data_IF_503702355098
#
_entry.id   IF_503702355098
#
_cell.length_a   1.000
_cell.length_b   1.000
_cell.length_c   1.000
_cell.angle_alpha   90.00
_cell.angle_beta   90.00
_cell.angle_gamma   90.00
#
_symmetry.space_group_name_H-M   'P 1'
#
loop_
_entity.id
_entity.type
_entity.pdbx_description
1 polymer ?
#
# COMPACT_ATOMS: atom_id res chain seq x y z
N UNK A 1 -2.88 10.39 0.62
CA UNK A 1 -4.29 10.24 -0.33
C UNK A 1 -3.53 9.34 -1.49
N UNK A 2 -3.78 7.81 -2.08
CA UNK A 2 -3.43 7.84 -2.98
C UNK A 2 -4.30 7.60 -4.23
N UNK A 3 -4.52 8.23 -5.30
CA UNK A 3 -5.48 9.03 -6.00
C UNK A 3 -4.79 8.15 -7.14
N UNK A 4 -6.06 7.50 -8.37
CA UNK A 4 -5.86 6.93 -9.29
C UNK A 4 -6.88 7.26 -10.54
N UNK A 5 -6.36 7.77 -11.64
CA UNK A 5 -7.34 8.11 -12.55
C UNK A 5 -7.66 7.52 -14.01
N UNK A 6 -7.83 7.01 -15.02
CA UNK A 6 -7.38 6.18 -16.05
C UNK A 6 -8.56 7.62 -17.31
N UNK A 7 -7.43 8.22 -17.70
CA UNK A 7 -8.33 8.90 -18.93
C UNK A 7 -8.31 8.26 -20.67
N UNK A 8 -9.74 8.49 -21.31
CA UNK A 8 -10.06 7.65 -22.17
C UNK A 8 -10.46 9.32 -23.28
N UNK A 9 -9.12 10.05 -23.77
CA UNK A 9 -9.20 11.25 -24.27
C UNK A 9 -9.80 11.03 -25.53
N UNK A 10 -11.09 10.54 -25.77
CA UNK A 10 -12.03 10.47 -26.87
C UNK A 10 -12.63 11.74 -27.16
N UNK A 11 -12.04 12.79 -28.16
CA UNK A 11 -12.41 14.40 -28.50
C UNK A 11 -14.07 13.94 -28.79
N UNK A 12 -14.66 14.43 -28.10
CA UNK A 12 -16.34 14.19 -29.10
C UNK A 12 -17.04 15.67 -28.72
N UNK A 13 -16.58 16.37 -30.22
CA UNK A 13 -17.37 17.70 -30.81
C UNK A 13 -18.53 17.49 -31.21
N UNK A 14 -19.37 17.88 -29.73
CA UNK A 14 -21.08 18.37 -29.72
C UNK A 14 -21.44 18.80 -28.40
N UNK A 15 -21.26 20.26 -28.74
CA UNK A 15 -22.13 20.33 -27.55
C UNK A 15 -23.67 20.82 -27.81
N UNK A 16 -24.22 19.79 -26.84
CA UNK A 16 -25.50 20.72 -26.75
C UNK A 16 -26.12 20.77 -25.12
N UNK A 17 -26.47 22.01 -24.67
CA UNK A 17 -26.40 22.50 -23.59
C UNK A 17 -28.18 22.20 -23.27
N UNK A 18 -27.61 21.17 -21.93
CA UNK A 18 -28.37 20.71 -21.42
C UNK A 18 -29.14 21.70 -20.63
N UNK A 19 -30.11 22.48 -20.72
CA UNK A 19 -30.74 23.53 -19.54
C UNK A 19 -31.73 22.24 -18.31
N UNK A 20 -30.69 22.48 -17.43
CA UNK A 20 -31.15 21.73 -15.99
C UNK A 20 -32.25 22.11 -15.87
N UNK A 21 -33.00 21.28 -15.35
CA UNK A 21 -34.35 21.84 -14.90
C UNK A 21 -34.53 21.89 -13.33
N UNK A 22 -34.69 22.88 -12.37
CA UNK A 22 -34.62 22.78 -10.92
C UNK A 22 -34.65 21.86 -10.60
N UNK A 23 -35.70 21.87 -10.94
CA UNK A 23 -36.71 20.09 -10.04
C UNK A 23 -35.83 18.65 -10.05
N UNK A 24 -34.86 19.17 -11.03
CA UNK A 24 -33.57 17.75 -11.65
C UNK A 24 -32.60 17.57 -10.55
N UNK A 25 -32.17 18.85 -10.07
CA UNK A 25 -31.17 19.86 -9.04
C UNK A 25 -31.68 19.26 -7.53
N UNK A 26 -32.88 19.35 -7.49
CA UNK A 26 -33.42 19.06 -6.20
C UNK A 26 -33.73 17.79 -5.78
N UNK A 27 -34.19 16.96 -6.93
CA UNK A 27 -33.83 15.71 -6.81
C UNK A 27 -32.90 14.70 -6.28
N UNK A 28 -32.11 15.33 -6.90
CA UNK A 28 -30.36 14.78 -6.52
C UNK A 28 -29.87 14.72 -5.26
N UNK A 29 -30.60 16.03 -4.70
CA UNK A 29 -29.61 16.66 -3.57
C UNK A 29 -30.67 15.77 -2.78
N UNK A 30 -32.28 15.35 -2.70
CA UNK A 30 -32.67 14.76 -1.70
C UNK A 30 -32.27 13.16 -2.10
N UNK A 31 -31.73 12.47 -3.26
CA UNK A 31 -31.45 11.60 -3.10
C UNK A 31 -29.61 11.52 -2.67
N UNK A 32 -29.05 12.38 -2.30
CA UNK A 32 -27.65 12.32 -1.81
C UNK A 32 -27.85 12.46 -0.12
N UNK A 33 -28.77 12.98 0.00
CA UNK A 33 -29.30 12.94 1.67
C UNK A 33 -30.05 12.01 1.88
N UNK A 34 -30.73 11.36 1.63
CA UNK A 34 -31.07 9.94 1.59
C UNK A 34 -29.66 8.70 1.32
N UNK A 35 -28.99 8.59 0.34
CA UNK A 35 -27.74 7.84 0.35
C UNK A 35 -26.78 8.40 1.54
N UNK A 36 -26.59 9.44 2.38
CA UNK A 36 -25.79 9.71 3.58
C UNK A 36 -26.77 9.60 4.78
N UNK A 37 -27.89 9.91 4.81
CA UNK A 37 -28.71 9.14 6.04
C UNK A 37 -28.84 7.77 6.51
N UNK A 38 -29.35 7.37 5.23
CA UNK A 38 -30.05 5.49 5.51
C UNK A 38 -28.63 4.89 5.71
N UNK A 39 -27.28 4.80 6.13
CA UNK A 39 -26.42 4.02 6.30
C UNK A 39 -26.16 4.55 8.09
N UNK A 40 -26.37 5.83 7.90
CA UNK A 40 -26.48 6.27 9.63
C UNK A 40 -28.04 5.84 10.46
N UNK A 41 -28.93 5.72 10.03
CA UNK A 41 -30.08 5.10 10.54
C UNK A 41 -30.10 3.58 10.95
N UNK A 42 -29.07 2.90 9.87
CA UNK A 42 -29.41 1.27 9.65
C UNK A 42 -28.42 1.08 10.57
N UNK A 43 -27.35 1.70 11.36
CA UNK A 43 -25.89 0.99 11.54
C UNK A 43 -26.59 1.44 13.70
N UNK A 44 -28.04 1.10 13.61
CA UNK A 44 -28.14 1.09 15.05
C UNK A 44 -28.38 -0.50 15.50
N UNK A 45 -27.22 -0.55 15.77
CA UNK A 45 -27.45 -2.07 16.59
C UNK A 45 -27.52 -1.40 18.18
N UNK A 46 -28.57 -2.38 18.42
CA UNK A 46 -28.99 -2.07 19.84
C UNK A 46 -28.07 -2.49 21.03
N UNK A 47 -27.42 -1.39 21.75
CA UNK A 47 -26.82 -1.53 22.97
C UNK A 47 -27.85 -2.00 24.22
N UNK A 48 -27.48 -3.59 24.36
CA UNK A 48 -28.83 -4.05 25.27
C UNK A 48 -27.29 -3.95 26.41
N UNK A 49 -27.88 -3.21 27.45
CA UNK A 49 -27.61 -3.10 28.33
C UNK A 49 -27.48 -4.63 30.01
N UNK A 50 -26.44 -4.72 30.46
CA UNK A 50 -26.27 -5.76 30.91
C UNK A 50 -27.51 -6.14 31.97
N UNK A 51 -28.18 -6.83 32.30
CA UNK A 51 -29.16 -7.42 33.42
C UNK A 51 -27.75 -8.68 33.77
N UNK A 52 -28.16 -8.49 35.23
CA UNK A 52 -27.37 -9.10 36.22
C UNK A 52 -27.67 -10.83 36.43
N UNK A 53 -26.53 -11.76 36.49
CA UNK A 53 -26.37 -12.21 37.50
C UNK A 53 -27.07 -14.12 36.66
N UNK A 54 -26.48 -14.75 36.83
CA UNK A 54 -26.27 -16.46 36.72
C UNK A 54 -24.93 -16.89 36.17
N UNK A 55 -24.68 -17.87 37.05
CA UNK A 55 -23.31 -18.29 37.41
C UNK A 55 -23.36 -19.40 35.96
N UNK A 56 -22.23 -19.61 35.38
CA UNK A 56 -22.75 -20.46 34.13
C UNK A 56 -21.12 -20.70 33.49
N UNK A 57 -20.17 -22.18 33.94
CA UNK A 57 -18.99 -22.58 33.97
C UNK A 57 -18.45 -21.71 32.61
N UNK A 58 -17.13 -21.20 33.04
CA UNK A 58 -16.10 -20.51 32.36
C UNK A 58 -15.84 -21.72 31.15
N UNK A 59 -16.88 -21.49 29.98
CA UNK A 59 -16.42 -21.93 28.59
C UNK A 59 -16.17 -20.33 27.99
N UNK A 60 -14.21 -20.01 27.79
CA UNK A 60 -14.55 -18.51 27.61
C UNK A 60 -15.25 -18.62 26.04
N UNK A 61 -15.82 -18.00 25.75
CA UNK A 61 -16.17 -17.66 24.83
C UNK A 61 -15.50 -17.07 23.79
N UNK A 62 -14.67 -17.45 22.54
CA UNK A 62 -13.50 -16.99 22.21
C UNK A 62 -14.18 -15.72 21.47
N UNK A 63 -13.75 -14.72 21.67
CA UNK A 63 -14.39 -13.45 20.80
C UNK A 63 -14.29 -13.57 19.45
N UNK A 64 -15.28 -13.54 18.62
CA UNK A 64 -14.53 -13.39 16.81
C UNK A 64 -14.00 -12.66 16.43
N UNK A 65 -14.12 -11.52 17.31
CA UNK A 65 -13.39 -10.42 16.37
C UNK A 65 -11.92 -10.30 17.15
N UNK A 66 -10.86 -10.87 18.18
CA UNK A 66 -9.83 -11.23 18.47
C UNK A 66 -8.87 -11.98 18.37
N UNK A 67 -7.48 -11.66 17.35
CA UNK A 67 -6.44 -12.88 16.86
C UNK A 67 -5.99 -13.06 17.94
N UNK A 68 -6.06 -14.68 17.42
CA UNK A 68 -4.90 -15.27 18.14
C UNK A 68 -3.81 -15.56 17.37
N UNK A 69 -2.09 -15.01 18.50
CA UNK A 69 -0.98 -15.44 17.29
C UNK A 69 -0.72 -16.64 17.09
N UNK A 70 -0.27 -17.04 15.76
CA UNK A 70 -0.11 -18.19 15.08
C UNK A 70 1.33 -18.72 15.67
N UNK A 71 2.45 -20.20 15.77
CA UNK A 71 2.76 -20.05 15.71
C UNK A 71 4.10 -19.85 14.63
N UNK A 72 5.25 -19.52 15.20
CA UNK A 72 6.29 -19.38 14.26
C UNK A 72 6.70 -20.30 13.73
N UNK A 73 6.76 -20.54 12.43
CA UNK A 73 7.28 -21.38 11.72
C UNK A 73 8.22 -21.15 10.09
N UNK A 74 7.83 -19.77 10.06
CA UNK A 74 8.63 -19.61 8.60
C UNK A 74 9.34 -18.38 8.78
N UNK A 75 8.91 -17.67 7.60
CA UNK A 75 9.90 -16.28 7.58
C UNK A 75 9.55 -14.80 8.70
N UNK A 76 8.46 -15.16 9.52
CA UNK A 76 8.31 -14.72 10.72
C UNK A 76 8.98 -14.90 11.76
N UNK A 77 10.17 -15.66 11.17
CA UNK A 77 11.11 -15.74 12.33
C UNK A 77 12.77 -15.07 12.31
N UNK A 78 12.26 -14.61 11.37
CA UNK A 78 13.44 -13.64 11.03
C UNK A 78 13.48 -11.97 11.58
N UNK A 79 11.99 -11.46 12.09
CA UNK A 79 11.84 -10.25 12.56
C UNK A 79 12.58 -10.37 13.73
N UNK A 80 13.44 -9.38 14.26
CA UNK A 80 13.62 -8.72 15.37
C UNK A 80 15.20 -9.77 15.17
N UNK A 81 15.52 -10.71 14.34
CA UNK A 81 16.59 -11.49 13.94
C UNK A 81 18.29 -10.23 13.39
N UNK A 82 19.09 -9.89 13.69
CA UNK A 82 20.15 -10.11 12.81
C UNK A 82 20.25 -9.78 11.50
N UNK A 83 20.43 -8.83 10.69
CA UNK A 83 20.47 -8.64 9.14
C UNK A 83 22.14 -10.02 8.75
N UNK A 84 23.38 -9.60 9.58
CA UNK A 84 24.27 -10.46 9.81
C UNK A 84 23.64 -11.87 9.49
N UNK A 85 23.02 -12.31 10.79
CA UNK A 85 22.64 -14.08 10.76
C UNK A 85 21.90 -14.32 9.78
N UNK A 86 21.21 -13.40 9.12
CA UNK A 86 19.80 -13.32 7.85
C UNK A 86 21.21 -14.17 6.48
N UNK A 87 22.13 -13.02 6.12
CA UNK A 87 23.38 -13.14 5.28
C UNK A 87 24.05 -14.44 4.91
N UNK A 88 24.16 -14.72 6.12
CA UNK A 88 25.04 -15.85 6.82
C UNK A 88 24.55 -17.25 6.25
N UNK A 89 23.14 -17.37 6.28
CA UNK A 89 22.08 -18.40 5.16
C UNK A 89 21.80 -18.76 4.44
N UNK A 90 21.77 -17.58 4.27
CA UNK A 90 21.07 -17.27 2.54
C UNK A 90 21.61 -16.55 1.45
N UNK A 91 22.96 -15.68 1.57
CA UNK A 91 23.90 -15.36 1.14
C UNK A 91 23.56 -13.80 1.06
N UNK A 92 24.91 -13.00 0.11
CA UNK A 92 24.25 -11.31 0.09
C UNK A 92 23.36 -10.98 -0.72
N UNK A 93 22.98 -9.88 -0.90
CA UNK A 93 22.03 -9.08 -1.10
C UNK A 93 22.64 -9.07 -2.63
N UNK A 94 21.65 -8.43 -3.47
CA UNK A 94 21.74 -8.47 -4.31
C UNK A 94 22.08 -6.79 -4.65
N UNK A 95 21.56 -5.64 -3.81
CA UNK A 95 21.59 -4.48 -3.34
C UNK A 95 21.11 -4.21 -2.00
N UNK A 96 22.24 -3.16 -1.46
CA UNK A 96 21.90 -2.16 -0.23
C UNK A 96 21.06 -1.39 -0.67
N UNK A 97 20.21 0.01 -0.15
CA UNK A 97 20.05 1.11 -0.58
C UNK A 97 19.53 1.50 0.95
N UNK A 98 19.65 2.83 0.89
CA UNK A 98 19.32 3.97 2.10
C UNK A 98 17.76 3.69 1.95
N UNK A 99 17.22 3.61 3.19
CA UNK A 99 15.74 4.52 3.39
C UNK A 99 16.03 6.00 4.11
N UNK A 100 14.68 6.78 4.65
CA UNK A 100 14.97 8.41 4.96
C UNK A 100 15.25 8.46 6.66
N UNK A 101 14.44 7.02 7.13
CA UNK A 101 14.35 7.17 8.77
C UNK A 101 16.06 6.07 9.33
N UNK A 102 16.94 6.62 8.24
CA UNK A 102 18.20 6.32 8.50
C UNK A 102 18.33 4.64 8.52
N UNK A 103 17.33 3.68 8.05
CA UNK A 103 17.27 2.23 7.41
C UNK A 103 17.78 1.78 6.59
N UNK A 104 17.94 0.88 6.04
CA UNK A 104 18.46 0.14 5.03
C UNK A 104 17.78 -0.97 4.46
N UNK A 105 17.56 -0.93 3.28
CA UNK A 105 16.64 -2.02 2.53
C UNK A 105 17.64 -2.87 1.39
N UNK A 106 17.77 -4.20 2.11
CA UNK A 106 19.04 -5.44 1.56
C UNK A 106 17.41 -5.91 1.05
N UNK A 107 17.92 -6.05 -0.49
CA UNK A 107 17.30 -6.87 -1.54
C UNK A 107 17.98 -7.81 -2.11
N UNK A 108 17.61 -9.05 -2.09
CA UNK A 108 17.68 -10.23 -2.21
C UNK A 108 16.48 -10.89 -3.72
N UNK A 109 17.39 -11.65 -4.83
CA UNK A 109 16.76 -12.09 -5.92
C UNK A 109 16.29 -10.78 -6.85
N UNK A 110 16.38 -11.18 -7.69
CA UNK A 110 15.95 -10.18 -9.22
C UNK A 110 14.87 -10.45 -9.88
N UNK A 111 13.88 -11.30 -9.68
CA UNK A 111 12.73 -12.10 -11.07
C UNK A 111 11.56 -11.83 -9.74
N UNK A 112 10.72 -12.42 -10.42
CA UNK A 112 9.81 -13.13 -9.72
C UNK A 112 9.31 -14.01 -8.88
N UNK A 113 10.77 -15.16 -9.08
CA UNK A 113 10.96 -16.46 -8.42
C UNK A 113 11.54 -15.93 -7.03
N UNK A 114 12.32 -15.47 -6.77
CA UNK A 114 13.32 -15.32 -5.63
C UNK A 114 13.04 -13.94 -5.16
N UNK A 115 12.14 -13.01 -5.22
CA UNK A 115 12.47 -11.25 -4.60
C UNK A 115 12.46 -11.31 -3.47
N UNK A 116 13.23 -10.88 -2.42
CA UNK A 116 12.34 -10.36 -1.14
C UNK A 116 13.14 -9.11 -1.10
N UNK A 117 12.89 -8.10 -0.30
CA UNK A 117 13.12 -7.18 0.11
C UNK A 117 13.20 -6.69 1.86
N UNK A 118 14.24 -6.63 2.32
CA UNK A 118 14.29 -6.95 3.70
C UNK A 118 14.54 -5.02 4.30
N UNK A 119 13.75 -4.74 5.14
CA UNK A 119 13.97 -3.45 5.87
C UNK A 119 14.32 -3.88 7.14
N UNK A 120 16.13 -2.95 7.28
CA UNK A 120 17.03 -3.20 8.43
C UNK A 120 17.37 -1.97 9.01
N UNK A 121 17.03 -2.02 10.35
CA UNK A 121 17.81 -0.46 11.13
C UNK A 121 18.65 -1.28 12.20
N UNK A 122 19.59 -0.67 12.16
CA UNK A 122 20.68 -1.07 13.36
C UNK A 122 21.06 -2.57 14.05
N UNK A 123 20.99 -3.29 12.05
CA UNK A 123 21.81 -4.83 11.91
C UNK A 123 20.49 -5.18 12.37
N UNK A 124 19.44 -5.08 13.11
CA UNK A 124 17.98 -5.83 13.44
C UNK A 124 16.98 -5.46 12.08
N UNK A 125 16.15 -7.20 11.21
CA UNK A 125 15.45 -6.76 10.64
C UNK A 125 13.87 -6.29 11.44
N UNK A 126 13.48 -5.25 10.95
CA UNK A 126 12.01 -4.62 10.93
C UNK A 126 11.31 -5.34 9.99
N UNK A 127 11.61 -5.64 8.82
CA UNK A 127 10.52 -6.03 7.85
C UNK A 127 10.83 -6.92 6.96
N UNK A 128 10.21 -7.68 6.37
CA UNK A 128 10.73 -8.23 4.85
C UNK A 128 9.36 -8.50 3.76
N UNK A 129 9.50 -7.59 3.12
CA UNK A 129 8.58 -7.71 1.53
C UNK A 129 8.81 -9.10 0.81
N UNK A 130 7.95 -10.00 0.75
CA UNK A 130 8.61 -11.02 -0.22
C UNK A 130 7.47 -11.11 -1.13
N UNK A 131 7.74 -10.73 -2.52
CA UNK A 131 7.51 -11.21 -3.84
C UNK A 131 7.73 -12.32 -4.50
N UNK A 132 8.53 -13.23 -3.91
CA UNK A 132 9.14 -14.15 -5.08
C UNK A 132 8.58 -15.46 -5.03
N UNK A 133 7.62 -16.09 -6.13
CA UNK A 133 6.87 -17.22 -6.17
C UNK A 133 7.56 -18.48 -5.69
N UNK A 134 8.84 -18.91 -5.60
CA UNK A 134 9.51 -20.16 -5.19
C UNK A 134 9.76 -19.91 -3.65
N UNK A 135 9.58 -19.23 -2.65
CA UNK A 135 9.90 -18.91 -1.82
C UNK A 135 8.80 -19.36 -0.46
N UNK A 136 9.81 -20.52 0.24
CA UNK A 136 9.03 -21.41 1.21
C UNK A 136 8.69 -20.57 2.38
N UNK A 137 7.54 -19.77 2.31
CA UNK A 137 7.13 -18.70 3.33
C UNK A 137 6.43 -18.70 4.74
N UNK A 138 6.11 -20.07 4.79
CA UNK A 138 5.53 -21.05 5.89
C UNK A 138 4.17 -21.11 5.40
N UNK A 139 3.14 -21.40 6.62
CA UNK A 139 1.58 -21.40 6.35
C UNK A 139 1.25 -20.94 5.24
N UNK A 140 1.51 -19.58 4.97
CA UNK A 140 0.65 -19.08 3.78
C UNK A 140 2.00 -19.16 2.93
N UNK A 141 1.30 -18.64 1.41
CA UNK A 141 2.27 -18.83 0.14
C UNK A 141 1.80 -18.16 -0.73
N UNK A 142 2.49 -17.53 -1.80
CA UNK A 142 2.28 -16.90 -2.95
C UNK A 142 1.92 -17.86 -3.59
N UNK A 143 0.00 -17.14 -4.32
CA UNK A 143 -0.60 -18.50 -5.36
C UNK A 143 -1.64 -18.86 -4.24
N UNK A 144 -1.41 -19.04 -2.94
CA UNK A 144 -2.68 -19.49 -2.17
C UNK A 144 -3.97 -18.46 -2.71
N UNK A 145 -4.87 -19.13 -2.75
CA UNK A 145 -6.20 -18.41 -2.66
C UNK A 145 -6.91 -17.51 -1.61
N UNK A 146 -7.45 -16.30 -2.21
CA UNK A 146 -8.23 -15.65 -0.87
C UNK A 146 -9.08 -16.78 -0.29
N UNK A 147 -9.88 -17.54 -0.51
CA UNK A 147 -10.85 -18.21 0.08
C UNK A 147 -9.87 -19.51 0.86
N UNK A 148 -8.59 -19.76 0.32
CA UNK A 148 -8.41 -20.85 1.16
C UNK A 148 -7.49 -20.07 2.98
N UNK A 149 -7.06 -18.64 2.78
CA UNK A 149 -7.25 -17.70 4.01
C UNK A 149 -8.19 -17.83 4.66
N UNK A 150 -9.20 -17.02 4.04
CA UNK A 150 -10.54 -16.72 4.82
C UNK A 150 -10.99 -17.83 5.49
N UNK A 151 -10.69 -19.88 4.87
CA UNK A 151 -11.55 -20.81 5.47
C UNK A 151 -10.66 -20.97 6.42
N UNK A 152 -9.37 -20.44 7.13
CA UNK A 152 -8.58 -21.01 8.11
C UNK A 152 -8.31 -20.39 9.51
N UNK A 153 -10.09 -19.40 9.15
CA UNK A 153 -10.16 -19.19 10.79
C UNK A 153 -9.72 -18.21 11.79
N UNK A 154 -8.24 -17.68 11.38
CA UNK A 154 -7.39 -16.90 11.84
C UNK A 154 -7.61 -15.56 11.85
N UNK A 155 -8.56 -15.10 10.90
CA UNK A 155 -8.46 -13.72 10.76
C UNK A 155 -9.36 -13.06 11.71
N UNK A 156 -8.61 -11.90 12.33
CA UNK A 156 -9.30 -11.17 13.48
C UNK A 156 -9.60 -10.27 12.70
N UNK A 157 -9.85 -8.80 13.51
CA UNK A 157 -10.40 -7.58 13.29
C UNK A 157 -9.87 -6.40 14.04
N UNK A 158 -9.45 -6.99 15.51
CA UNK A 158 -8.81 -6.45 16.56
C UNK A 158 -7.39 -6.88 16.95
N UNK A 159 -6.47 -6.23 17.00
CA UNK A 159 -4.95 -6.72 17.64
C UNK A 159 -4.74 -5.65 18.73
N UNK A 160 -3.70 -6.46 19.57
CA UNK A 160 -3.15 -5.28 20.73
C UNK A 160 -1.30 -6.14 20.46
N UNK A 161 -0.65 -5.03 20.17
CA UNK A 161 0.52 -4.68 20.20
C UNK A 161 1.23 -3.92 21.31
N UNK A 162 2.54 -4.07 21.27
CA UNK A 162 3.10 -2.91 22.36
C UNK A 162 4.32 -2.58 21.12
N UNK A 163 4.78 -1.10 21.52
CA UNK A 163 6.42 -0.48 21.58
C UNK A 163 6.64 0.02 22.45
N UNK A 164 7.76 -0.40 22.82
CA UNK A 164 8.30 -0.11 23.92
C UNK A 164 7.75 -0.61 24.78
N UNK A 165 7.13 0.10 25.81
CA UNK A 165 6.12 -0.18 27.24
C UNK A 165 5.34 0.37 27.05
N UNK A 166 4.09 1.31 25.73
CA UNK A 166 2.97 1.21 25.60
C UNK A 166 2.11 0.24 24.73
N UNK A 167 1.35 0.16 25.26
CA UNK A 167 0.46 -0.80 24.47
C UNK A 167 -0.39 0.10 22.96
N UNK A 168 -0.95 -0.76 22.34
CA UNK A 168 -1.55 0.16 21.46
C UNK A 168 -2.70 -1.04 20.58
N UNK A 169 -3.71 -0.52 20.63
CA UNK A 169 -4.93 -1.41 19.92
C UNK A 169 -4.82 -0.91 18.08
N UNK A 170 -5.29 -2.44 17.22
CA UNK A 170 -5.35 -2.07 16.18
C UNK A 170 -6.99 -2.10 15.82
N UNK A 171 -7.67 -1.61 14.81
CA UNK A 171 -8.20 -2.55 14.10
C UNK A 171 -8.94 -2.18 13.05
N UNK A 172 -9.38 -3.29 12.40
CA UNK A 172 -9.10 -3.25 10.77
C UNK A 172 -11.26 -3.09 10.35
N UNK A 173 -11.08 -2.42 9.69
CA UNK A 173 -12.60 -2.59 8.87
C UNK A 173 -12.45 -3.94 8.21
N UNK A 174 -13.99 -3.94 7.75
CA UNK A 174 -14.62 -5.37 7.01
C UNK A 174 -13.50 -5.72 5.98
N UNK A 175 -13.33 -4.44 5.04
CA UNK A 175 -12.66 -4.72 3.70
C UNK A 175 -11.19 -4.83 4.16
N UNK A 176 -10.55 -4.26 4.85
CA UNK A 176 -9.28 -4.32 5.58
C UNK A 176 -9.09 -5.99 5.58
N UNK A 177 -9.72 -6.86 6.66
CA UNK A 177 -9.46 -7.94 6.65
C UNK A 177 -10.02 -8.82 5.58
N UNK A 178 -10.73 -8.35 4.67
CA UNK A 178 -10.90 -9.18 3.42
C UNK A 178 -10.11 -9.18 1.97
N UNK A 179 -9.02 -7.59 2.18
CA UNK A 179 -8.68 -7.42 1.24
C UNK A 179 -6.62 -7.78 1.57
N UNK A 180 -6.58 -7.18 2.90
CA UNK A 180 -5.23 -6.72 3.72
C UNK A 180 -5.08 -7.66 5.14
N UNK A 181 -6.01 -9.18 5.18
CA UNK A 181 -5.81 -9.28 5.84
C UNK A 181 -4.17 -8.97 6.96
N UNK A 182 -4.19 -8.86 8.28
CA UNK A 182 -3.28 -8.65 9.08
C UNK A 182 -3.42 -10.48 9.85
N UNK A 183 -2.25 -10.66 10.57
CA UNK A 183 -2.32 -12.00 11.41
C UNK A 183 -1.08 -12.00 11.76
N UNK A 184 -1.36 -12.09 13.36
CA UNK A 184 -0.31 -11.73 14.00
C UNK A 184 0.40 -13.36 14.68
N UNK A 185 1.90 -13.37 15.20
CA UNK A 185 2.51 -14.10 15.58
C UNK A 185 3.23 -14.45 16.96
N UNK A 186 3.41 -15.39 17.57
CA UNK A 186 3.92 -15.73 18.98
C UNK A 186 4.97 -14.67 19.22
N UNK A 187 5.62 -14.45 18.28
CA UNK A 187 6.74 -13.48 18.40
C UNK A 187 6.50 -12.47 18.30
N UNK A 188 4.93 -12.00 18.41
CA UNK A 188 5.08 -10.11 18.76
C UNK A 188 4.91 -9.73 16.84
N UNK A 189 5.82 -10.64 16.13
CA UNK A 189 5.47 -10.01 14.08
C UNK A 189 4.57 -9.87 13.48
N UNK A 190 4.35 -9.56 12.93
CA UNK A 190 2.77 -9.84 11.67
C UNK A 190 3.21 -9.77 10.59
N UNK A 191 1.87 -10.72 9.78
CA UNK A 191 2.34 -10.08 8.08
C UNK A 191 0.57 -9.83 7.56
N UNK A 192 1.07 -9.02 6.68
CA UNK A 192 0.06 -8.61 5.90
C UNK A 192 -0.03 -9.17 4.38
N UNK A 193 -1.00 -9.98 4.05
CA UNK A 193 -1.53 -10.43 2.96
C UNK A 193 -1.69 -9.91 1.90
N UNK A 194 -0.97 -9.70 0.82
CA UNK A 194 -1.59 -8.93 -0.09
C UNK A 194 -2.65 -9.55 -1.70
N UNK A 195 -3.47 -9.39 -1.71
CA UNK A 195 -4.29 -10.28 -2.63
C UNK A 195 -4.56 -9.50 -4.43
N UNK A 196 -4.21 -10.22 -4.85
CA UNK A 196 -4.46 -9.94 -6.84
C UNK A 196 -6.20 -9.76 -6.88
N UNK A 197 -6.32 -8.54 -7.16
CA UNK A 197 -7.95 -8.43 -7.50
C UNK A 197 -8.74 -9.25 -8.53
N UNK A 198 -7.37 -9.49 -9.34
CA UNK A 198 -8.07 -10.50 -10.71
C UNK A 198 -8.25 -12.00 -10.24
N UNK A 199 -7.14 -12.42 -9.75
CA UNK A 199 -6.73 -13.60 -9.44
C UNK A 199 -7.06 -14.38 -8.33
N UNK A 200 -7.70 -12.99 -7.53
CA UNK A 200 -7.60 -13.78 -6.07
C UNK A 200 -7.17 -14.73 -5.31
N UNK A 201 -5.66 -14.28 -5.36
CA UNK A 201 -4.51 -15.05 -5.08
C UNK A 201 -3.95 -14.21 -3.82
N UNK A 202 -3.00 -14.71 -2.91
CA UNK A 202 -2.30 -13.92 -2.47
C UNK A 202 -0.56 -13.80 -3.84
N UNK A 203 -0.30 -12.42 -3.61
CA UNK A 203 0.45 -12.21 -4.60
C UNK A 203 1.82 -11.31 -4.29
N UNK A 204 1.70 -11.13 -2.70
CA UNK A 204 2.85 -10.95 -1.40
C UNK A 204 2.76 -10.79 -0.25
N UNK A 205 3.77 -10.89 0.46
CA UNK A 205 3.83 -10.97 1.52
C UNK A 205 4.62 -9.52 2.49
N UNK A 206 3.61 -9.47 3.63
CA UNK A 206 4.52 -8.08 4.22
C UNK A 206 4.63 -8.34 5.56
N UNK A 207 5.96 -8.89 5.96
CA UNK A 207 6.29 -8.71 7.43
C UNK A 207 6.58 -8.39 8.32
N UNK A 208 6.05 -7.97 9.67
CA UNK A 208 6.49 -6.58 9.75
C UNK A 208 6.72 -6.80 11.98
N UNK A 209 7.43 -5.85 11.78
CA UNK A 209 7.72 -5.58 13.76
C UNK A 209 6.74 -4.90 14.03
N UNK A 210 6.06 -4.82 15.48
CA UNK A 210 5.08 -3.75 16.04
C UNK A 210 5.39 -2.62 15.19
N UNK A 211 6.56 -2.27 15.51
CA UNK A 211 6.75 -0.17 15.08
C UNK A 211 6.92 -0.52 13.56
N UNK A 212 6.96 -1.13 13.10
CA UNK A 212 7.39 -0.84 11.40
C UNK A 212 5.60 -1.13 10.89
N UNK A 213 4.97 -1.99 11.26
CA UNK A 213 3.61 -2.16 11.40
C UNK A 213 2.56 -0.86 11.64
N UNK A 214 3.14 -0.31 12.97
CA UNK A 214 2.74 1.00 13.07
C UNK A 214 3.35 2.64 12.24
N UNK A 215 4.41 2.44 11.95
CA UNK A 215 4.54 3.16 11.31
C UNK A 215 3.95 3.20 9.56
N UNK A 216 3.25 2.17 9.46
CA UNK A 216 3.15 2.03 8.47
C UNK A 216 1.60 2.99 7.88
N UNK A 217 1.07 3.47 8.86
CA UNK A 217 -0.42 4.10 9.26
C UNK A 217 -1.46 3.78 8.63
N UNK A 218 -1.33 2.47 8.22
CA UNK A 218 -2.51 1.32 7.36
C UNK A 218 -3.31 1.20 7.84
N UNK A 219 -3.23 1.05 9.08
CA UNK A 219 -4.52 0.39 10.02
C UNK A 219 -4.75 0.99 11.00
N UNK A 220 -6.39 1.35 11.26
CA UNK A 220 -6.60 2.42 12.58
C UNK A 220 -6.01 1.95 13.86
N UNK A 221 -5.24 2.78 14.34
CA UNK A 221 -5.13 2.82 15.81
C UNK A 221 -6.11 3.29 16.61
N UNK A 222 -7.08 2.69 17.68
CA UNK A 222 -7.80 2.71 18.77
C UNK A 222 -7.68 2.71 19.69
N UNK A 223 -6.40 3.46 20.47
CA UNK A 223 -6.23 3.00 21.40
C UNK A 223 -5.99 4.53 22.09
N UNK A 224 -6.45 4.84 23.61
CA UNK A 224 -6.23 6.18 24.05
C UNK A 224 -4.86 7.32 23.50
N UNK A 225 -3.79 6.34 23.43
CA UNK A 225 -2.54 7.56 23.19
C UNK A 225 -2.26 6.83 21.64
N UNK A 226 -2.80 8.19 20.98
CA UNK A 226 -2.13 8.20 19.85
C UNK A 226 -0.73 7.60 19.43
N UNK A 227 -0.05 6.62 17.80
CA UNK A 227 1.15 6.50 17.87
C UNK A 227 1.30 7.77 16.83
N UNK A 228 2.60 8.23 17.30
CA UNK A 228 3.19 9.56 16.52
C UNK A 228 4.35 8.80 15.83
N UNK A 229 4.58 8.66 14.18
CA UNK A 229 5.65 8.26 13.72
C UNK A 229 6.49 9.61 13.79
N UNK A 230 7.64 9.45 14.30
CA UNK A 230 8.66 10.96 14.19
C UNK A 230 9.41 10.61 12.71
N UNK A 231 8.88 11.73 12.34
CA UNK A 231 9.27 12.14 10.74
C UNK A 231 10.21 13.96 10.78
N UNK A 232 10.23 14.63 11.62
CA UNK A 232 11.02 15.50 12.28
C UNK A 232 12.61 15.95 11.95
N UNK A 233 13.37 14.76 11.96
CA UNK A 233 14.60 14.87 11.51
C UNK A 233 15.06 14.68 10.37
N UNK A 234 13.99 13.65 9.18
CA UNK A 234 14.44 13.60 7.99
C UNK A 234 14.87 14.31 6.87
N UNK A 235 16.17 14.56 6.72
CA UNK A 235 16.63 15.30 5.58
C UNK A 235 16.46 14.53 5.11
N UNK A 236 16.59 15.47 3.66
CA UNK A 236 16.00 14.78 2.43
C UNK A 236 17.41 13.95 1.71
N UNK A 237 17.13 13.27 1.56
CA UNK A 237 18.26 11.97 1.05
C UNK A 237 18.11 11.49 -0.71
N UNK A 238 18.84 11.84 -0.89
CA UNK A 238 19.36 11.89 -2.41
C UNK A 238 19.54 10.13 -2.93
N UNK A 239 19.68 9.70 -2.05
CA UNK A 239 20.59 8.02 -2.06
C UNK A 239 19.17 6.92 -1.48
N UNK A 240 18.01 7.92 -0.95
CA UNK A 240 17.00 7.10 -0.33
C UNK A 240 15.92 7.52 -1.49
N UNK A 241 15.73 8.50 -2.21
CA UNK A 241 15.03 8.81 -3.29
C UNK A 241 15.14 8.01 -4.58
N UNK A 242 16.58 7.56 -4.88
CA UNK A 242 17.02 6.68 -5.86
C UNK A 242 16.84 5.58 -5.62
N UNK A 243 16.62 4.99 -4.56
CA UNK A 243 17.07 3.74 -3.87
C UNK A 243 15.17 3.33 -4.02
N UNK A 244 14.30 4.19 -3.65
CA UNK A 244 12.88 4.27 -3.86
C UNK A 244 12.54 4.17 -5.08
N UNK A 245 13.10 4.71 -6.20
CA UNK A 245 12.92 4.26 -7.47
C UNK A 245 13.09 3.06 -8.03
N UNK A 246 14.67 2.85 -7.49
CA UNK A 246 14.76 0.96 -8.16
C UNK A 246 13.58 -0.03 -7.27
N UNK A 247 13.32 0.21 -6.20
CA UNK A 247 12.58 -0.31 -5.67
C UNK A 247 11.28 0.13 -6.76
N UNK A 248 10.34 0.45 -6.70
CA UNK A 248 9.29 0.60 -7.53
C UNK A 248 9.23 0.14 -8.83
N UNK A 249 10.33 0.27 -9.94
CA UNK A 249 11.05 -0.53 -11.40
C UNK A 249 11.08 -1.82 -10.82
N UNK A 250 11.58 -2.29 -9.64
CA UNK A 250 11.77 -3.62 -9.44
C UNK A 250 10.26 -4.45 -9.68
N UNK A 251 9.15 -3.77 -8.35
CA UNK A 251 7.84 -4.46 -7.70
C UNK A 251 7.51 -4.14 -9.20
N UNK A 252 7.19 -3.21 -10.17
CA UNK A 252 6.26 -3.27 -11.10
C UNK A 252 7.18 -4.21 -12.15
N UNK A 253 8.23 -4.54 -12.55
CA UNK A 253 8.87 -5.54 -13.54
C UNK A 253 8.48 -7.02 -13.26
N UNK A 254 8.76 -7.37 -11.54
CA UNK A 254 7.74 -8.68 -11.11
C UNK A 254 6.48 -9.02 -11.31
N UNK A 255 5.94 -7.47 -10.72
CA UNK A 255 4.04 -7.88 -10.98
C UNK A 255 3.95 -8.05 -12.18
N UNK A 256 4.13 -7.38 -13.21
CA UNK A 256 3.93 -7.68 -15.01
C UNK A 256 4.82 -8.76 -15.40
N UNK A 257 5.69 -9.27 -14.89
CA UNK A 257 6.03 -10.40 -15.08
C UNK A 257 5.34 -11.57 -14.88
N UNK A 258 4.28 -12.06 -13.33
CA UNK A 258 3.75 -13.00 -13.30
C UNK A 258 2.43 -12.68 -13.94
N UNK A 259 1.71 -11.47 -14.58
CA UNK A 259 0.89 -11.73 -15.02
C UNK A 259 1.29 -11.86 -17.17
N UNK A 260 2.31 -12.11 -17.25
CA UNK A 260 2.52 -12.25 -18.46
C UNK A 260 2.37 -11.41 -19.46
N UNK A 261 2.76 -9.57 -19.25
CA UNK A 261 2.02 -8.85 -19.78
C UNK A 261 3.68 -7.96 -20.33
N UNK A 262 3.15 -7.53 -21.37
CA UNK A 262 4.47 -6.86 -21.84
C UNK A 262 5.49 -5.47 -20.67
N UNK A 263 6.56 -5.69 -20.69
CA UNK A 263 7.58 -4.92 -19.71
C UNK A 263 7.03 -3.62 -20.19
N UNK A 264 7.32 -2.07 -19.00
CA UNK A 264 7.26 -0.99 -19.11
C UNK A 264 8.63 -1.05 -19.79
N UNK A 265 8.71 -0.04 -20.59
CA UNK A 265 9.93 0.78 -21.14
C UNK A 265 9.65 2.50 -20.47
N UNK A 266 10.94 3.02 -20.23
CA UNK A 266 10.87 4.28 -19.84
C UNK A 266 10.78 4.90 -21.10
N UNK A 267 10.05 6.27 -20.23
CA UNK A 267 9.64 7.39 -21.76
C UNK A 267 10.37 8.72 -21.22
N UNK A 268 11.04 9.21 -22.21
CA UNK A 268 11.67 10.72 -22.01
C UNK A 268 10.79 11.86 -22.12
N UNK A 269 9.45 11.44 -22.61
CA UNK A 269 8.63 12.70 -22.25
C UNK A 269 8.07 12.08 -21.04
N UNK A 270 7.58 11.24 -20.24
CA UNK A 270 7.16 10.92 -18.88
C UNK A 270 8.43 11.54 -17.42
N UNK A 271 9.80 11.50 -18.04
CA UNK A 271 10.71 11.43 -16.49
C UNK A 271 10.58 13.05 -17.08
N UNK A 272 10.82 13.75 -17.85
CA UNK A 272 10.43 15.00 -18.00
C UNK A 272 9.45 15.43 -17.33
N UNK A 273 8.13 15.09 -17.56
CA UNK A 273 7.06 15.14 -16.88
C UNK A 273 7.39 15.44 -15.40
N UNK A 274 7.53 13.93 -14.89
CA UNK A 274 7.18 13.50 -13.70
C UNK A 274 8.35 14.99 -12.87
N UNK A 275 9.69 14.99 -13.39
CA UNK A 275 10.82 15.64 -12.98
C UNK A 275 9.87 17.19 -12.80
N UNK A 276 9.23 17.97 -13.54
CA UNK A 276 8.69 18.94 -13.36
C UNK A 276 7.66 19.43 -12.36
N UNK A 277 7.01 17.88 -12.13
CA UNK A 277 5.70 17.66 -11.38
C UNK A 277 6.43 17.59 -9.90
N UNK A 278 7.51 17.50 -9.73
CA UNK A 278 8.22 17.34 -8.46
C UNK A 278 8.77 18.75 -8.07
N UNK A 279 8.47 19.14 -6.54
CA UNK A 279 9.11 20.45 -5.82
C UNK A 279 10.15 20.51 -5.88
N UNK A 280 10.97 21.72 -6.83
CA UNK A 280 12.24 21.94 -6.38
C UNK A 280 12.86 22.18 -5.01
N UNK A 281 13.99 21.92 -5.21
CA UNK A 281 14.79 22.34 -3.71
C UNK A 281 14.65 23.71 -2.81
N UNK A 282 14.12 24.74 -4.06
CA UNK A 282 13.71 26.27 -3.87
C UNK A 282 12.61 26.37 -2.76
N UNK A 283 11.56 25.07 -3.58
CA UNK A 283 9.96 25.25 -3.07
C UNK A 283 9.88 24.71 -1.63
N UNK A 284 10.85 23.91 -1.43
CA UNK A 284 11.08 23.12 -0.23
C UNK A 284 11.60 24.16 1.31
N UNK A 285 12.28 25.56 0.96
CA UNK A 285 12.54 26.30 1.70
C UNK A 285 11.58 27.46 2.05
N UNK A 286 10.22 26.89 0.88
CA UNK A 286 9.36 28.42 1.15
C UNK A 286 8.15 28.28 2.12
N UNK A 287 8.35 27.36 3.09
CA UNK A 287 7.07 26.83 3.96
C UNK A 287 5.64 28.11 3.75
N UNK A 288 5.66 29.11 3.17
CA UNK A 288 4.29 29.80 3.27
C UNK A 288 3.84 29.43 2.00
N UNK A 289 4.18 28.87 0.61
CA UNK A 289 3.38 28.52 -0.31
C UNK A 289 3.73 26.90 -0.51
N UNK A 290 2.60 26.41 0.26
CA UNK A 290 2.25 24.79 0.22
C UNK A 290 2.08 24.18 -1.17
N UNK A 291 3.52 23.97 -1.54
CA UNK A 291 3.71 22.83 -2.52
C UNK A 291 2.58 22.06 -2.86
N UNK A 292 1.57 21.92 -3.40
CA UNK A 292 0.80 20.65 -2.79
C UNK A 292 0.93 19.77 -4.52
N UNK A 293 1.51 18.39 -5.05
CA UNK A 293 1.34 17.85 -5.62
C UNK A 293 -0.54 17.32 -5.99
N UNK A 294 -1.12 17.55 -6.90
CA UNK A 294 -2.68 17.02 -6.75
C UNK A 294 -2.70 16.43 -8.34
N UNK A 295 -3.33 15.78 -8.07
CA UNK A 295 -4.21 14.82 -9.26
C UNK A 295 -4.13 15.50 -10.67
N UNK A 296 -5.18 16.65 -10.39
CA UNK A 296 -5.67 17.80 -11.32
C UNK A 296 -4.42 18.08 -11.99
N UNK A 297 -3.21 17.94 -11.18
CA UNK A 297 -1.79 18.98 -11.67
C UNK A 297 -1.36 18.16 -12.77
N UNK A 298 -1.60 16.27 -11.97
CA UNK A 298 -0.27 15.34 -13.02
C UNK A 298 -1.20 15.18 -14.27
N UNK A 299 -2.57 15.30 -13.88
CA UNK A 299 -3.35 15.06 -15.32
C UNK A 299 -3.32 16.39 -16.04
N UNK A 300 -2.85 17.21 -15.93
CA UNK A 300 -2.95 18.24 -17.29
C UNK A 300 -1.77 17.83 -17.28
N UNK A 301 -0.71 17.69 -16.63
CA UNK A 301 0.64 17.87 -17.43
C UNK A 301 0.85 16.34 -18.15
N UNK A 302 0.07 15.04 -17.97
CA UNK A 302 0.13 14.20 -19.02
C UNK A 302 -1.01 14.50 -20.43
N UNK A 303 -1.37 15.01 -20.01
CA UNK A 303 -2.36 15.75 -21.48
C UNK A 303 -1.49 16.70 -22.15
N UNK A 304 -0.65 17.70 -21.78
CA UNK A 304 -0.01 18.03 -22.31
C UNK A 304 1.26 17.79 -22.82
N UNK A 305 1.94 16.98 -22.25
CA UNK A 305 3.16 16.01 -22.64
C UNK A 305 2.77 14.32 -23.90
N UNK A 306 1.75 14.24 -22.97
CA UNK A 306 1.10 12.59 -24.25
C UNK A 306 -0.26 12.93 -24.37
N UNK A 307 -0.37 14.14 -25.41
CA UNK A 307 -1.32 14.50 -25.77
C UNK A 307 -2.10 12.98 -27.00
N UNK A 308 -3.68 13.28 -26.74
CA UNK A 308 -4.46 11.68 -27.56
C UNK A 308 -3.99 10.06 -27.02
N UNK A 309 -3.12 10.49 -25.85
CA UNK A 309 -2.83 8.72 -25.84
C UNK A 309 -3.37 8.78 -24.48
N UNK A 310 -3.97 7.29 -23.73
CA UNK A 310 -4.44 6.72 -22.80
C UNK A 310 -3.02 7.10 -21.63
N UNK A 311 -3.05 7.55 -20.77
CA UNK A 311 -2.37 7.61 -19.46
C UNK A 311 -2.84 7.44 -18.21
N UNK A 312 -2.35 7.12 -17.25
CA UNK A 312 -3.09 6.63 -15.85
C UNK A 312 -1.69 7.11 -15.20
N UNK A 313 -1.73 7.58 -13.52
CA UNK A 313 -0.58 7.69 -12.47
C UNK A 313 -0.88 6.65 -11.61
N UNK A 314 -0.01 6.78 -10.66
CA UNK A 314 -0.25 6.03 -9.43
C UNK A 314 0.82 7.46 -8.42
N UNK A 315 0.09 8.18 -7.35
CA UNK A 315 0.52 8.92 -6.55
C UNK A 315 0.18 9.04 -5.39
N UNK A 316 1.58 8.92 -4.26
CA UNK A 316 1.41 9.28 -2.63
C UNK A 316 2.35 10.51 -2.63
N UNK A 317 1.29 11.16 -1.53
CA UNK A 317 1.63 12.34 -0.86
C UNK A 317 2.30 12.01 0.67
N UNK A 318 2.14 10.70 0.92
CA UNK A 318 2.82 10.40 2.37
C UNK A 318 2.90 9.16 2.61
N UNK A 319 3.73 8.63 2.01
CA UNK A 319 4.37 7.12 1.54
C UNK A 319 5.94 7.05 1.54
N UNK A 320 6.41 6.92 3.08
CA UNK A 320 7.63 6.46 3.60
C UNK A 320 8.10 4.99 3.26
N UNK A 321 7.43 4.32 2.69
CA UNK A 321 8.11 2.89 2.20
C UNK A 321 7.40 2.76 0.84
N UNK A 322 8.18 1.85 -0.14
CA UNK A 322 7.62 1.85 -1.72
C UNK A 322 6.81 0.50 -1.02
N UNK A 323 6.96 -0.65 0.01
CA UNK A 323 5.61 -1.58 -0.26
C UNK A 323 4.25 -1.13 0.43
N UNK A 324 4.42 0.28 1.24
CA UNK A 324 3.49 0.73 1.29
C UNK A 324 2.90 1.45 0.74
N UNK A 325 3.63 2.31 -0.45
CA UNK A 325 3.02 2.41 -1.53
C UNK A 325 2.03 1.46 -2.83
N UNK A 326 2.73 0.19 -2.52
CA UNK A 326 2.16 -0.91 -3.38
C UNK A 326 0.67 -1.75 -2.38
N UNK A 327 0.90 -1.73 -1.03
CA UNK A 327 -0.15 -2.25 -0.35
C UNK A 327 -1.54 -1.17 -0.33
N UNK A 328 -1.11 0.25 -0.36
CA UNK A 328 -1.98 1.23 -0.57
C UNK A 328 -2.68 1.04 -2.10
N UNK A 329 -1.80 1.36 -3.41
CA UNK A 329 -2.02 1.57 -4.58
C UNK A 329 -3.21 0.03 -5.42
N UNK A 330 -2.41 -1.13 -5.19
CA UNK A 330 -3.41 -2.44 -5.32
C UNK A 330 -4.47 -2.36 -4.94
N UNK A 331 -4.77 -1.60 -4.43
CA UNK A 331 -6.35 -1.79 -3.19
C UNK A 331 -7.39 -0.97 -4.12
N UNK A 332 -7.13 -0.05 -4.87
CA UNK A 332 -7.91 0.79 -5.85
C UNK A 332 -8.11 0.60 -7.17
N UNK A 333 -7.08 0.68 -8.26
CA UNK A 333 -6.75 0.34 -9.07
C UNK A 333 -6.02 -0.37 -9.62
N UNK A 334 -6.55 -1.43 -11.31
CA UNK A 334 -4.79 -2.13 -11.60
C UNK A 334 -4.47 -1.30 -12.58
N UNK A 335 -4.06 -0.05 -12.48
CA UNK A 335 -3.51 0.97 -13.52
C UNK A 335 -2.00 0.07 -14.17
N UNK A 336 -1.44 -0.82 -13.18
CA UNK A 336 0.02 -1.13 -13.45
C UNK A 336 -0.59 -2.35 -14.22
N UNK A 337 -1.31 -3.32 -14.20
CA UNK A 337 -1.87 -4.56 -14.87
C UNK A 337 -2.29 -4.34 -16.77
N UNK A 338 -2.75 -2.80 -16.71
CA UNK A 338 -3.12 -2.25 -18.02
C UNK A 338 -2.23 -2.78 -19.11
N UNK A 339 -2.81 -3.25 -19.79
CA UNK A 339 -1.72 -4.39 -21.87
C UNK A 339 -1.32 -2.80 -22.31
N UNK A 340 -2.37 -1.86 -22.46
CA UNK A 340 -2.22 -0.39 -22.65
C UNK A 340 -1.37 0.24 -22.77
N UNK A 341 -1.02 0.31 -21.65
CA UNK A 341 0.01 1.26 -20.74
C UNK A 341 1.21 0.54 -20.87
N UNK A 342 2.23 1.33 -21.66
CA UNK A 342 3.31 0.40 -21.73
C UNK A 342 4.88 1.05 -21.97
N UNK A 343 4.49 2.49 -21.84
CA UNK A 343 5.16 3.69 -21.45
C UNK A 343 5.47 4.14 -20.04
N UNK A 344 6.24 3.73 -19.34
CA UNK A 344 6.52 4.57 -17.53
C UNK A 344 7.74 5.61 -17.19
N UNK A 345 7.60 6.63 -16.48
CA UNK A 345 8.50 7.26 -15.91
C UNK A 345 7.96 7.18 -14.15
N UNK A 346 8.98 6.81 -13.50
CA UNK A 346 9.17 6.91 -11.91
C UNK A 346 10.03 7.92 -11.20
N UNK A 347 9.74 8.23 -10.74
CA UNK A 347 10.32 9.86 -9.38
C UNK A 347 10.24 9.26 -8.07
N UNK A 348 10.69 9.78 -7.07
CA UNK A 348 10.63 9.92 -5.83
C UNK A 348 11.02 10.96 -5.43
N UNK A 349 10.57 11.28 -4.18
CA UNK A 349 11.35 12.59 -3.57
C UNK A 349 10.33 12.56 -2.14
N UNK A 350 11.32 12.83 -1.28
CA UNK A 350 11.49 12.42 0.21
C UNK A 350 9.36 12.36 0.68
N UNK A 351 8.92 12.98 0.30
CA UNK A 351 7.27 13.03 0.45
C UNK A 351 6.49 12.46 -0.50
N UNK A 352 7.11 12.22 -1.85
CA UNK A 352 5.83 12.29 -3.14
C UNK A 352 6.64 10.90 -3.66
N UNK A 353 5.63 9.88 -4.55
CA UNK A 353 6.14 8.72 -5.24
C UNK A 353 5.04 9.12 -5.88
N UNK A 354 6.19 8.84 -7.02
CA UNK A 354 4.79 9.42 -8.45
C UNK A 354 5.53 8.14 -9.30
N UNK A 355 4.48 7.54 -9.88
CA UNK A 355 4.42 6.65 -11.41
C UNK A 355 3.95 7.25 -12.25
N UNK A 356 4.16 7.31 -13.44
CA UNK A 356 3.60 8.11 -14.39
C UNK A 356 3.24 6.99 -15.45
N UNK A 357 2.15 6.56 -16.05
CA UNK A 357 1.96 5.45 -17.17
C UNK A 357 1.22 5.97 -18.51
N UNK A 358 1.59 5.80 -19.91
CA UNK A 358 0.76 6.21 -21.19
C UNK A 358 1.48 4.81 -21.79
N UNK A 359 0.45 4.90 -22.98
CA UNK A 359 -0.07 3.91 -24.18
C UNK A 359 1.75 4.18 -25.29
N UNK A 360 1.62 3.15 -25.95
CA UNK A 360 2.65 4.06 -26.36
C UNK A 360 2.66 5.14 -27.77
N UNK A 361 3.37 5.38 -28.63
CA UNK A 361 2.86 6.40 -29.64
C UNK A 361 2.10 5.77 -30.87
N UNK A 362 1.28 6.00 -31.13
CA UNK A 362 0.81 5.51 -32.56
C UNK A 362 2.02 5.74 -33.82
N UNK A 363 2.41 4.76 -34.13
CA UNK A 363 3.22 5.12 -35.01
C UNK A 363 2.66 5.78 -36.11
N UNK A 364 4.38 6.50 -36.53
CA UNK A 364 3.56 7.11 -38.26
C UNK A 364 2.75 6.42 -39.19
#
# INVERSE_FOLDING_TARGET
MVCFTIFNNQNSQGGVGVKFSIKVVSLFIVFIFIAYALPLYLDNDERIAPTSSIARNEQTAIDEHEGYPLPVTGYESYIGQSITAYTAKHGQPNRIGRAYDDSEWWVFGTNAADYIQIGVKEDVIRSLYILGSKIETGMYTIGMTQDNVLDEGYLARDFHLTVGDTPYELALSKQQKESTPLIQFENDSFVILLFDDVTKTVYGMYFLSNEALLDLEYYSVVSEKAYEVEHDDWERNMAADLENILQIKSILGILRERRGLTMFEESEELIIAANELMPSETDINDFTAAFTLSDQRIERKLVDVVPDRRTAFVFDDDCYSVPALFLKALQVDNVIFDDYLTRYAVTSNEHYQLILLSEQPIGP
#
